data_IF_138590698547
#
_entry.id   IF_138590698547
#
_cell.length_a   1.000
_cell.length_b   1.000
_cell.length_c   1.000
_cell.angle_alpha   90.00
_cell.angle_beta   90.00
_cell.angle_gamma   90.00
#
_symmetry.space_group_name_H-M   'P 1'
#
loop_
_entity.id
_entity.type
_entity.pdbx_description
1 polymer ?
#
# COMPACT_ATOMS: atom_id res chain seq x y z
N UNK A 1 -18.89 2.34 -13.66
CA UNK A 1 -18.95 0.53 -13.01
C UNK A 1 -18.44 0.63 -11.22
N UNK A 2 -16.87 0.83 -11.41
CA UNK A 2 -16.18 0.77 -10.38
C UNK A 2 -16.78 1.63 -8.88
N UNK A 3 -17.40 3.21 -9.38
CA UNK A 3 -17.97 3.92 -8.05
C UNK A 3 -19.53 2.84 -7.43
N UNK A 4 -20.32 2.18 -8.21
CA UNK A 4 -21.23 1.57 -7.96
C UNK A 4 -21.05 0.47 -7.29
N UNK A 5 -19.86 -0.45 -7.67
CA UNK A 5 -19.55 -1.32 -6.70
C UNK A 5 -18.94 -1.10 -5.25
N UNK A 6 -18.19 -0.03 -5.35
CA UNK A 6 -17.49 -0.01 -4.16
C UNK A 6 -18.68 0.91 -2.90
N UNK A 7 -19.28 1.21 -3.87
CA UNK A 7 -20.58 1.25 -2.81
C UNK A 7 -21.97 0.48 -2.13
N UNK A 8 -21.66 -1.06 -2.81
CA UNK A 8 -22.36 -1.64 -2.61
C UNK A 8 -21.19 -3.39 -2.77
N UNK A 9 -19.82 -3.11 -2.13
CA UNK A 9 -18.88 -4.13 -2.40
C UNK A 9 -19.10 -5.38 -0.84
N UNK A 10 -20.06 -5.38 -0.27
CA UNK A 10 -20.56 -6.36 1.36
C UNK A 10 -21.53 -7.34 0.26
N UNK A 11 -22.03 -6.53 -0.92
CA UNK A 11 -23.56 -7.65 -1.09
C UNK A 11 -22.96 -8.60 -2.11
N UNK A 12 -21.29 -8.54 -2.49
CA UNK A 12 -20.50 -9.24 -3.55
C UNK A 12 -19.50 -9.68 -3.29
N UNK A 13 -19.24 -9.91 -1.46
CA UNK A 13 -18.47 -10.77 -1.00
C UNK A 13 -18.60 -11.31 -0.46
N UNK A 14 -18.27 -12.70 -0.77
CA UNK A 14 -19.23 -14.12 -0.15
C UNK A 14 -18.57 -14.45 1.53
N UNK A 15 -16.93 -13.82 1.35
CA UNK A 15 -16.39 -14.42 2.69
C UNK A 15 -16.65 -13.62 3.99
N UNK A 16 -16.95 -13.67 5.16
CA UNK A 16 -17.69 -12.97 6.44
C UNK A 16 -15.96 -12.21 6.80
N UNK A 17 -16.75 -11.20 7.01
CA UNK A 17 -15.22 -9.99 7.79
C UNK A 17 -14.94 -11.01 9.11
N UNK A 18 -13.74 -10.53 9.60
CA UNK A 18 -12.83 -11.74 10.61
C UNK A 18 -12.81 -10.89 11.68
N UNK A 19 -13.26 -11.73 12.73
CA UNK A 19 -12.98 -11.03 13.89
C UNK A 19 -11.93 -10.28 14.55
N UNK A 20 -11.43 -9.08 14.01
CA UNK A 20 -10.00 -8.52 14.60
C UNK A 20 -9.59 -7.97 15.96
N UNK A 21 -8.81 -8.06 16.15
CA UNK A 21 -8.40 -7.81 17.62
C UNK A 21 -7.02 -6.09 16.97
N UNK A 22 -7.61 -5.14 17.85
CA UNK A 22 -6.60 -4.20 17.62
C UNK A 22 -5.07 -4.03 17.83
N UNK A 23 -4.42 -3.54 17.67
CA UNK A 23 -3.24 -3.41 18.04
C UNK A 23 -2.35 -2.18 17.52
N UNK A 24 -1.30 -1.39 18.93
CA UNK A 24 -0.52 -0.50 18.39
C UNK A 24 0.99 -1.31 18.20
N UNK A 25 1.33 -1.09 16.76
CA UNK A 25 2.74 -1.37 16.46
C UNK A 25 3.44 -0.30 16.78
N UNK A 26 4.87 -0.75 16.67
CA UNK A 26 6.19 0.36 17.19
C UNK A 26 7.15 -0.05 15.41
N UNK A 27 6.99 1.27 14.38
CA UNK A 27 7.30 1.42 13.35
C UNK A 27 8.90 1.75 13.76
N UNK A 28 9.54 2.25 12.28
CA UNK A 28 10.43 2.52 12.47
C UNK A 28 10.54 3.75 13.03
N UNK A 29 11.87 4.73 14.03
CA UNK A 29 12.07 5.94 14.34
C UNK A 29 10.81 5.76 15.73
N UNK A 30 10.08 4.79 16.39
CA UNK A 30 9.59 4.43 17.63
C UNK A 30 7.49 5.00 17.07
N UNK A 31 7.41 5.20 15.97
CA UNK A 31 6.17 5.78 15.50
C UNK A 31 5.05 4.59 15.68
N UNK A 32 4.29 4.88 16.68
CA UNK A 32 2.89 4.31 16.79
C UNK A 32 2.29 3.93 15.35
N UNK A 33 2.36 2.75 15.31
CA UNK A 33 0.98 2.71 14.08
C UNK A 33 0.17 1.77 14.40
N UNK A 34 -1.24 2.08 13.88
CA UNK A 34 -2.36 1.38 14.87
C UNK A 34 -2.68 0.28 13.60
N UNK A 35 -3.40 -0.78 14.37
CA UNK A 35 -3.12 -1.65 12.86
C UNK A 35 -4.24 -2.93 13.44
N UNK A 36 -4.88 -3.83 13.18
CA UNK A 36 -5.54 -4.83 13.51
C UNK A 36 -5.22 -6.16 13.22
N UNK A 37 -5.70 -7.43 13.60
CA UNK A 37 -4.89 -9.09 13.71
C UNK A 37 -6.00 -9.47 13.83
N UNK A 38 -5.93 -10.38 13.01
CA UNK A 38 -6.85 -11.96 12.85
C UNK A 38 -6.25 -13.20 12.24
N UNK A 39 -6.44 -14.02 13.61
CA UNK A 39 -5.24 -15.46 13.38
C UNK A 39 -6.55 -16.54 13.43
N UNK A 40 -6.51 -17.14 11.68
CA UNK A 40 -7.58 -18.41 11.67
C UNK A 40 -6.83 -19.61 12.38
N UNK A 41 -7.80 -20.78 12.78
CA UNK A 41 -7.26 -21.85 13.19
C UNK A 41 -6.28 -22.16 12.18
N UNK A 42 -5.15 -23.13 12.60
CA UNK A 42 -3.74 -23.79 11.64
C UNK A 42 -3.38 -22.39 10.70
N UNK A 43 -3.28 -21.60 10.90
CA UNK A 43 -2.58 -20.19 9.81
C UNK A 43 -1.33 -20.70 9.08
N UNK A 44 -1.56 -20.90 7.48
CA UNK A 44 -0.56 -21.50 7.15
C UNK A 44 0.63 -20.12 6.73
N UNK A 45 0.27 -19.01 7.29
CA UNK A 45 1.31 -18.04 6.74
C UNK A 45 0.43 -16.70 7.02
N UNK A 46 1.21 -15.72 7.04
CA UNK A 46 0.58 -14.34 7.51
C UNK A 46 0.66 -13.14 6.62
N UNK A 47 -0.64 -12.51 5.84
CA UNK A 47 -0.67 -11.41 5.16
C UNK A 47 -0.51 -10.05 5.60
N UNK A 48 0.51 -9.14 5.69
CA UNK A 48 0.36 -7.79 6.43
C UNK A 48 0.07 -6.67 4.82
N UNK A 49 -0.46 -6.18 5.37
CA UNK A 49 -1.23 -4.84 3.82
C UNK A 49 -1.95 -3.38 4.49
N UNK A 50 -1.61 -2.76 3.58
CA UNK A 50 -2.35 -1.35 3.48
C UNK A 50 -2.79 -1.06 2.48
N UNK A 51 -3.38 0.13 2.49
CA UNK A 51 -4.05 0.97 0.97
C UNK A 51 -3.35 2.13 0.52
N UNK A 52 -4.02 2.32 0.02
CA UNK A 52 -3.43 3.41 -0.83
C UNK A 52 -3.42 4.94 -0.03
N UNK A 53 -3.42 6.08 -0.94
CA UNK A 53 -3.30 7.30 -0.28
C UNK A 53 -4.61 7.98 0.22
N UNK A 54 -4.69 8.85 1.21
CA UNK A 54 -5.75 9.06 1.92
C UNK A 54 -7.25 7.85 2.44
N UNK A 55 -7.92 8.25 3.47
CA UNK A 55 -8.47 7.00 4.55
C UNK A 55 -8.05 6.34 5.71
N UNK A 56 -8.16 5.23 5.47
CA UNK A 56 -8.13 4.99 7.08
C UNK A 56 -8.94 3.47 6.92
N UNK A 57 -8.33 2.37 7.93
CA UNK A 57 -8.89 1.18 8.12
C UNK A 57 -10.44 0.96 8.15
N UNK A 58 -11.23 1.57 8.60
CA UNK A 58 -12.83 1.48 8.81
C UNK A 58 -13.46 1.69 7.04
N UNK A 59 -12.64 3.01 6.20
CA UNK A 59 -13.34 3.04 5.11
C UNK A 59 -12.70 2.10 3.42
N UNK A 60 -11.39 1.71 3.50
CA UNK A 60 -10.63 1.14 2.61
C UNK A 60 -11.51 -0.50 2.50
N UNK A 61 -12.67 -0.24 1.34
CA UNK A 61 -13.76 -1.30 1.20
C UNK A 61 -12.21 -2.22 0.36
N UNK A 62 -11.83 -1.75 -0.46
CA UNK A 62 -10.79 -3.16 -1.02
C UNK A 62 -9.69 -3.59 -0.57
N UNK A 63 -9.26 -3.43 1.15
CA UNK A 63 -8.61 -3.80 1.72
C UNK A 63 -9.45 -5.22 2.62
N UNK A 64 -10.32 -4.48 3.16
CA UNK A 64 -11.82 -5.11 3.51
C UNK A 64 -12.10 -6.61 3.10
N UNK A 65 -11.98 -6.36 1.58
CA UNK A 65 -12.35 -7.66 0.39
C UNK A 65 -10.91 -8.59 1.20
N UNK A 66 -9.86 -8.09 0.83
CA UNK A 66 -8.49 -8.47 0.85
C UNK A 66 -8.19 -9.30 2.15
N UNK A 67 -8.50 -8.62 3.24
CA UNK A 67 -8.85 -9.49 4.59
C UNK A 67 -9.78 -10.80 4.39
N UNK A 68 -10.80 -10.23 3.85
CA UNK A 68 -11.76 -11.86 4.51
C UNK A 68 -11.19 -12.72 3.60
N UNK A 69 -10.30 -12.43 1.86
CA UNK A 69 -10.44 -13.82 1.65
C UNK A 69 -9.07 -14.43 1.95
N UNK A 70 -8.08 -13.37 2.56
CA UNK A 70 -7.00 -13.97 3.17
C UNK A 70 -7.61 -14.86 4.41
N UNK A 71 -8.71 -14.42 5.38
CA UNK A 71 -8.77 -15.17 6.71
C UNK A 71 -9.48 -16.45 5.76
N UNK A 72 -10.12 -16.31 5.02
CA UNK A 72 -10.78 -17.57 4.86
C UNK A 72 -10.03 -18.55 3.95
N UNK A 73 -9.18 -18.09 3.42
CA UNK A 73 -8.07 -19.12 2.69
C UNK A 73 -6.59 -19.94 3.82
N UNK A 74 -7.17 -19.19 5.41
CA UNK A 74 -6.12 -19.92 5.72
C UNK A 74 -5.16 -18.97 6.24
N UNK A 75 -4.70 -17.85 5.88
CA UNK A 75 -4.07 -16.39 5.97
C UNK A 75 -4.32 -15.94 7.39
N UNK A 76 -3.38 -15.73 8.52
CA UNK A 76 -3.60 -14.65 9.22
C UNK A 76 -3.08 -13.33 8.81
N UNK A 77 -4.27 -12.37 9.29
CA UNK A 77 -3.94 -10.90 8.65
C UNK A 77 -3.84 -9.97 9.42
N UNK A 78 -3.15 -9.38 9.19
CA UNK A 78 -2.85 -7.92 9.52
C UNK A 78 -2.43 -6.61 8.32
N UNK A 79 -3.99 -5.79 9.56
CA UNK A 79 -3.74 -4.64 8.49
C UNK A 79 -3.73 -3.42 9.47
N UNK A 80 -3.00 -2.31 8.64
CA UNK A 80 -2.56 -0.88 9.71
C UNK A 80 -2.88 0.85 8.72
N UNK A 81 -3.08 1.21 9.65
CA UNK A 81 -2.84 2.64 8.93
C UNK A 81 -1.67 2.93 8.77
N UNK A 82 -1.00 3.45 7.73
CA UNK A 82 0.30 4.00 8.05
C UNK A 82 0.43 5.19 8.27
N UNK A 83 1.38 6.00 8.24
CA UNK A 83 1.86 7.36 8.58
C UNK A 83 1.03 8.23 8.26
N UNK A 84 0.51 9.00 9.20
CA UNK A 84 -0.32 10.32 8.76
C UNK A 84 -1.71 9.87 8.44
N UNK A 85 -2.27 8.52 8.67
CA UNK A 85 -3.81 8.02 8.41
C UNK A 85 -4.32 7.22 9.19
N UNK A 86 -5.56 7.25 9.11
CA UNK A 86 -6.67 6.96 10.41
C UNK A 86 -5.94 7.23 11.46
N UNK A 87 -6.76 5.87 12.59
CA UNK A 87 -5.90 6.73 13.86
C UNK A 87 -4.56 6.45 14.02
N UNK A 88 -3.33 5.79 13.28
CA UNK A 88 -2.19 6.03 13.30
C UNK A 88 -1.77 7.59 13.17
N UNK A 89 -2.79 8.48 12.72
CA UNK A 89 -2.54 9.87 12.70
C UNK A 89 -3.19 10.72 13.83
N UNK A 90 -3.99 9.89 14.82
CA UNK A 90 -4.37 10.49 15.84
C UNK A 90 -3.01 10.01 17.09
N UNK A 91 -2.38 9.34 16.72
CA UNK A 91 -1.37 8.77 17.80
C UNK A 91 0.31 9.31 17.63
N UNK A 92 0.25 9.98 16.48
CA UNK A 92 1.29 10.28 16.10
C UNK A 92 1.35 11.84 14.90
N UNK A 93 1.95 12.60 14.95
CA UNK A 93 2.31 13.76 14.17
C UNK A 93 3.05 13.01 13.12
N UNK A 94 3.67 12.02 12.74
CA UNK A 94 5.01 11.77 11.80
C UNK A 94 3.76 11.81 10.05
N UNK A 95 4.26 12.60 9.51
CA UNK A 95 3.90 12.21 8.23
C UNK A 95 4.66 11.12 7.76
N UNK A 96 4.16 10.76 6.34
CA UNK A 96 4.43 9.76 5.01
C UNK A 96 6.35 10.17 4.56
N UNK A 97 6.78 9.20 4.39
CA UNK A 97 8.21 9.09 3.42
C UNK A 97 8.42 8.57 2.31
N UNK A 98 6.55 8.19 1.76
CA UNK A 98 6.32 7.27 0.71
C UNK A 98 7.53 6.37 0.38
N UNK A 99 7.69 5.22 1.46
CA UNK A 99 8.34 3.92 2.12
C UNK A 99 9.75 4.22 2.32
N UNK A 100 10.82 4.98 2.54
CA UNK A 100 11.66 4.78 2.66
C UNK A 100 11.53 4.61 4.81
N UNK A 101 10.46 5.72 5.13
CA UNK A 101 10.84 4.81 6.91
C UNK A 101 9.41 3.47 6.26
N UNK A 102 8.20 3.76 6.15
CA UNK A 102 7.54 2.86 6.19
C UNK A 102 7.68 1.50 5.62
N UNK A 103 8.75 1.47 4.76
CA UNK A 103 9.36 -0.14 4.51
C UNK A 103 9.83 -0.89 5.65
N UNK A 104 10.86 -0.48 6.91
CA UNK A 104 11.13 -0.68 8.21
C UNK A 104 9.86 -0.75 9.05
N UNK A 105 8.33 -0.05 8.89
CA UNK A 105 7.44 -0.21 9.76
C UNK A 105 6.86 -1.62 9.45
N UNK A 106 7.32 -2.15 7.78
CA UNK A 106 6.03 -3.32 7.18
C UNK A 106 7.12 -4.24 8.12
N UNK A 107 8.13 -4.16 8.33
CA UNK A 107 8.95 -5.40 8.90
C UNK A 107 8.70 -5.40 10.76
N UNK A 108 8.75 -4.46 10.77
CA UNK A 108 8.54 -4.40 12.54
C UNK A 108 7.04 -4.37 12.75
N UNK A 109 5.92 -4.34 11.97
CA UNK A 109 4.77 -4.89 12.12
C UNK A 109 5.12 -6.19 11.70
N UNK A 110 5.56 -6.95 11.09
CA UNK A 110 5.61 -8.39 10.91
C UNK A 110 6.70 -8.98 11.91
N UNK A 111 7.33 -8.30 12.66
CA UNK A 111 7.97 -8.66 13.90
C UNK A 111 7.48 -8.85 14.49
N UNK A 112 6.48 -7.88 15.37
CA UNK A 112 5.48 -7.87 16.94
C UNK A 112 4.10 -8.69 16.29
N UNK A 113 3.55 -9.22 14.94
CA UNK A 113 2.58 -9.57 14.70
C UNK A 113 3.08 -11.28 14.78
N UNK A 114 4.56 -11.53 14.33
CA UNK A 114 4.91 -12.89 14.98
C UNK A 114 5.21 -13.43 16.43
N UNK A 115 5.59 -11.99 17.19
CA UNK A 115 5.43 -12.25 18.43
C UNK A 115 4.17 -12.41 19.16
N UNK A 116 3.25 -11.98 18.64
CA UNK A 116 1.59 -12.27 18.93
C UNK A 116 0.97 -13.13 18.25
N UNK A 117 1.90 -14.26 17.68
CA UNK A 117 0.94 -15.55 16.99
C UNK A 117 0.92 -16.02 15.68
N UNK A 118 1.13 -14.62 14.92
CA UNK A 118 0.94 -14.96 13.39
C UNK A 118 2.12 -15.53 12.89
N UNK A 119 1.84 -17.00 12.21
CA UNK A 119 2.69 -17.50 11.78
C UNK A 119 3.72 -17.31 10.34
N UNK A 120 4.73 -17.42 10.28
CA UNK A 120 5.68 -17.23 9.15
C UNK A 120 4.90 -18.16 8.02
N UNK A 121 5.03 -18.53 6.50
CA UNK A 121 6.07 -17.17 5.75
C UNK A 121 5.12 -15.82 5.92
N UNK A 122 5.53 -14.43 6.04
CA UNK A 122 4.80 -13.16 6.17
C UNK A 122 5.03 -12.57 4.67
N UNK A 123 3.90 -12.34 4.30
CA UNK A 123 3.44 -11.71 2.40
C UNK A 123 3.15 -10.65 2.87
N UNK A 124 3.92 -9.87 2.49
CA UNK A 124 3.69 -7.93 2.06
C UNK A 124 3.04 -7.35 0.79
N UNK A 125 1.67 -6.98 0.87
CA UNK A 125 1.07 -6.02 0.45
C UNK A 125 0.40 -4.96 0.50
N UNK A 126 -0.61 -3.94 -0.70
CA UNK A 126 -0.46 -3.04 -0.72
C UNK A 126 -1.06 -2.79 -2.10
N UNK A 127 -1.92 -1.29 -2.28
CA UNK A 127 -2.33 -1.23 -3.47
C UNK A 127 -1.97 0.59 -3.84
N UNK A 128 -2.06 1.43 -4.97
CA UNK A 128 -1.73 2.41 -5.26
C UNK A 128 -0.34 3.30 -4.30
N UNK A 129 -0.45 4.25 -3.60
CA UNK A 129 1.07 4.29 -2.87
C UNK A 129 0.84 3.60 -1.40
N UNK A 130 0.18 2.57 -0.82
CA UNK A 130 0.46 1.07 -0.20
C UNK A 130 1.12 0.19 -1.01
N UNK A 131 0.74 0.05 -2.19
CA UNK A 131 1.76 -0.99 -2.84
C UNK A 131 3.35 -0.60 -2.91
N UNK A 132 3.46 0.89 -2.81
CA UNK A 132 4.93 1.68 -2.90
C UNK A 132 5.76 1.03 -1.60
N UNK A 133 4.78 1.68 -0.67
CA UNK A 133 4.83 1.17 0.86
C UNK A 133 5.50 -0.03 1.22
N UNK A 134 4.63 -1.10 0.44
CA UNK A 134 4.83 -2.71 0.22
C UNK A 134 6.37 -2.99 -0.41
N UNK A 135 6.40 -2.37 -1.54
CA UNK A 135 7.79 -2.65 -2.20
C UNK A 135 8.83 -2.09 -1.67
N UNK A 136 9.00 -0.97 -0.83
CA UNK A 136 10.01 -0.89 0.08
C UNK A 136 9.81 -1.72 1.50
N UNK A 137 8.92 -2.47 2.01
CA UNK A 137 8.75 -3.28 2.56
C UNK A 137 9.61 -4.48 2.36
N UNK A 138 9.63 -4.76 1.51
CA UNK A 138 10.11 -6.25 0.82
C UNK A 138 12.02 -5.53 0.66
N UNK A 139 11.89 -4.63 0.29
CA UNK A 139 13.65 -3.98 0.27
C UNK A 139 14.21 -3.60 1.57
N UNK A 140 13.45 -3.52 2.28
CA UNK A 140 13.83 -3.66 3.96
C UNK A 140 14.05 -4.80 4.71
N UNK A 141 12.56 -5.51 3.99
CA UNK A 141 13.30 -7.46 4.70
C UNK A 141 14.29 -7.96 4.19
N UNK A 142 14.76 -7.67 2.91
CA UNK A 142 15.68 -8.36 2.22
C UNK A 142 17.06 -7.72 2.69
N UNK A 143 17.31 -6.26 3.53
CA UNK A 143 18.45 -5.33 3.82
C UNK A 143 17.84 -5.88 5.63
N UNK A 144 17.52 -6.13 6.15
CA UNK A 144 16.89 -6.56 7.44
C UNK A 144 18.46 -6.41 8.38
N UNK A 145 19.67 -7.38 7.83
CA UNK A 145 20.47 -7.87 8.37
C UNK A 145 21.30 -6.63 8.89
N UNK A 146 20.97 -5.38 8.31
CA UNK A 146 22.33 -4.35 7.95
C UNK A 146 21.24 -3.27 9.61
N UNK A 147 19.89 -3.51 9.53
CA UNK A 147 19.34 -2.43 10.73
C UNK A 147 18.80 -3.27 11.67
N UNK A 148 17.93 -4.46 11.55
CA UNK A 148 17.23 -4.75 12.03
C UNK A 148 17.47 -5.66 13.58
N UNK A 149 18.80 -5.68 13.91
CA UNK A 149 19.32 -6.35 14.41
C UNK A 149 18.70 -6.33 16.57
N UNK A 150 17.86 -5.71 16.57
CA UNK A 150 16.75 -6.17 17.27
C UNK A 150 15.43 -6.84 17.31
N UNK A 151 15.00 -6.83 15.85
CA UNK A 151 14.19 -8.09 15.72
C UNK A 151 14.50 -9.41 15.63
N UNK A 152 13.26 -10.21 15.62
CA UNK A 152 13.47 -11.39 16.39
C UNK A 152 12.87 -11.90 14.83
N UNK A 153 12.48 -11.33 13.62
CA UNK A 153 12.21 -11.94 12.50
C UNK A 153 12.93 -11.84 11.55
N UNK A 154 13.33 -12.82 10.63
CA UNK A 154 14.52 -12.70 9.47
C UNK A 154 14.29 -12.47 8.05
N UNK A 155 14.87 -12.24 7.34
CA UNK A 155 14.53 -11.98 5.90
C UNK A 155 13.76 -13.98 5.69
N UNK A 156 13.96 -14.51 5.91
CA UNK A 156 13.99 -16.04 5.49
C UNK A 156 12.27 -15.74 6.06
N UNK A 157 11.68 -15.32 7.08
CA UNK A 157 10.57 -14.89 7.71
C UNK A 157 9.34 -14.30 6.36
N UNK A 158 10.02 -13.81 5.77
CA UNK A 158 9.52 -12.88 4.48
C UNK A 158 9.49 -13.66 3.30
N UNK A 159 8.45 -14.09 2.55
CA UNK A 159 8.02 -14.42 1.47
C UNK A 159 8.18 -13.83 0.34
N UNK A 160 7.48 -12.78 0.77
CA UNK A 160 7.75 -12.04 -0.59
C UNK A 160 6.54 -10.84 -0.44
N UNK A 161 6.39 -9.95 -2.20
CA UNK A 161 5.08 -9.00 -1.68
C UNK A 161 4.60 -8.85 -2.92
N UNK A 162 3.54 -8.69 -3.08
CA UNK A 162 2.06 -8.31 -4.03
C UNK A 162 1.56 -7.31 -3.84
N UNK A 163 1.20 -6.75 -5.25
CA UNK A 163 1.27 -5.17 -5.12
C UNK A 163 0.31 -4.73 -6.30
N UNK A 164 -0.85 -3.86 -6.23
CA UNK A 164 -2.03 -3.63 -6.87
C UNK A 164 -1.60 -2.20 -7.72
N UNK A 165 -1.59 -1.74 -8.59
CA UNK A 165 -1.10 -0.42 -9.41
C UNK A 165 0.02 0.35 -7.99
N UNK A 166 1.11 -0.72 -8.15
CA UNK A 166 1.82 0.87 -6.97
C UNK A 166 1.95 1.86 -7.18
N UNK A 167 2.26 3.07 -6.66
CA UNK A 167 2.73 4.30 -7.12
C UNK A 167 4.18 4.19 -7.22
N UNK A 168 4.86 3.62 -8.57
CA UNK A 168 6.09 3.69 -8.59
C UNK A 168 7.20 4.69 -9.12
N UNK A 169 6.59 5.79 -9.34
CA UNK A 169 7.35 7.18 -9.92
C UNK A 169 6.21 8.44 -9.67
N UNK A 170 6.40 9.48 -8.46
CA UNK A 170 5.56 10.45 -8.19
C UNK A 170 5.28 11.55 -9.64
N UNK A 171 6.99 11.74 -9.57
CA UNK A 171 7.23 12.71 -10.24
C UNK A 171 6.44 12.34 -11.75
N UNK A 172 6.69 11.77 -12.48
CA UNK A 172 5.90 11.37 -13.72
C UNK A 172 4.58 11.28 -13.52
N UNK A 173 4.26 10.83 -12.26
CA UNK A 173 2.56 10.35 -12.09
C UNK A 173 2.15 11.47 -11.83
N UNK A 174 2.16 12.72 -11.21
CA UNK A 174 1.90 13.86 -10.52
C UNK A 174 1.97 14.81 -12.10
N UNK A 175 3.13 14.55 -13.12
CA UNK A 175 2.79 15.78 -13.33
C UNK A 175 1.68 14.96 -14.98
N UNK A 176 2.16 13.94 -15.10
CA UNK A 176 1.25 12.95 -15.97
C UNK A 176 -0.81 13.57 -15.48
N UNK A 177 -0.95 13.51 -13.94
CA UNK A 177 -2.20 13.54 -13.83
C UNK A 177 -2.73 15.15 -13.98
N UNK A 178 -2.09 15.84 -14.21
CA UNK A 178 -2.64 17.21 -14.15
C UNK A 178 -2.20 17.70 -15.82
N UNK A 179 -2.16 16.96 -16.63
CA UNK A 179 -2.32 17.37 -18.25
C UNK A 179 -3.92 17.41 -18.38
N UNK A 180 -4.74 16.11 -18.14
CA UNK A 180 -6.21 16.63 -18.63
C UNK A 180 -6.99 17.05 -17.36
N UNK A 181 -8.23 17.14 -18.11
CA UNK A 181 -9.32 17.49 -17.10
C UNK A 181 -9.62 16.50 -15.97
N UNK A 182 -9.48 15.52 -16.74
CA UNK A 182 -9.97 14.09 -15.58
C UNK A 182 -8.78 13.96 -14.48
N UNK A 183 -7.96 14.04 -14.65
CA UNK A 183 -6.42 13.86 -14.35
C UNK A 183 -6.62 15.14 -12.93
N UNK A 184 -6.85 16.20 -13.66
CA UNK A 184 -6.81 17.83 -12.81
C UNK A 184 -8.05 17.40 -11.80
N UNK A 185 -9.31 16.88 -11.84
CA UNK A 185 -10.36 16.61 -11.30
C UNK A 185 -10.24 15.51 -9.95
N UNK A 186 -9.53 14.14 -10.40
CA UNK A 186 -8.70 13.40 -9.96
C UNK A 186 -7.68 13.98 -8.64
N UNK A 187 -6.93 14.40 -9.22
CA UNK A 187 -5.90 15.46 -8.22
C UNK A 187 -6.39 16.07 -6.52
N UNK A 188 -7.50 17.25 -7.57
CA UNK A 188 -8.13 18.40 -6.85
C UNK A 188 -8.58 17.12 -5.79
N UNK A 189 -9.63 16.48 -5.77
CA UNK A 189 -10.27 15.56 -5.35
C UNK A 189 -9.29 15.20 -3.95
N UNK A 190 -8.19 14.18 -4.29
CA UNK A 190 -6.81 13.55 -3.32
C UNK A 190 -7.06 14.80 -2.37
N UNK A 191 -5.90 16.08 -3.12
CA UNK A 191 -5.37 16.99 -2.77
C UNK A 191 -6.59 17.85 -1.48
N UNK A 192 -7.54 17.74 -2.00
CA UNK A 192 -8.94 18.27 -0.67
C UNK A 192 -8.77 16.90 0.17
N UNK A 193 -8.70 15.91 0.13
CA UNK A 193 -8.99 14.90 1.44
C UNK A 193 -7.39 14.98 2.23
N UNK A 194 -6.17 15.28 1.62
CA UNK A 194 -4.65 15.07 1.91
C UNK A 194 -4.89 16.32 3.23
N UNK A 195 -5.93 17.61 2.29
CA UNK A 195 -6.35 18.44 3.49
C UNK A 195 -6.87 18.27 4.40
N UNK A 196 -7.66 17.98 4.39
CA UNK A 196 -8.61 17.61 5.45
C UNK A 196 -7.83 16.71 6.46
N UNK A 197 -7.10 15.48 6.54
CA UNK A 197 -6.46 15.00 7.45
C UNK A 197 -5.12 15.44 7.75
N UNK A 198 -4.67 16.54 7.56
CA UNK A 198 -3.92 17.42 7.67
C UNK A 198 -4.71 18.98 8.55
N UNK A 199 -5.83 18.60 8.79
CA UNK A 199 -6.44 20.25 9.64
C UNK A 199 -6.67 19.29 10.67
N UNK A 200 -7.09 18.14 10.64
CA UNK A 200 -7.24 16.87 11.52
C UNK A 200 -6.05 16.90 12.47
N UNK A 201 -4.88 16.29 11.59
CA UNK A 201 -3.38 16.38 12.23
C UNK A 201 -2.73 17.49 13.39
N UNK A 202 -3.61 18.53 12.38
CA UNK A 202 -2.97 20.07 13.40
C UNK A 202 -4.24 20.46 14.15
N UNK A 203 -5.48 19.99 14.47
CA UNK A 203 -5.78 19.83 15.36
C UNK A 203 -5.35 18.81 16.79
N UNK A 204 -5.11 17.66 16.82
CA UNK A 204 -4.74 16.60 17.43
C UNK A 204 -2.96 17.18 17.60
N UNK A 205 -2.37 17.40 17.09
CA UNK A 205 -0.75 17.97 17.21
C UNK A 205 -0.55 19.21 16.91
N UNK A 206 -1.08 20.08 17.82
CA UNK A 206 -1.07 21.87 17.47
C UNK A 206 0.44 22.11 17.68
N UNK A 207 1.49 21.54 17.94
CA UNK A 207 3.00 22.10 18.25
C UNK A 207 3.60 21.44 16.96
N UNK A 208 3.00 20.25 16.51
CA UNK A 208 3.76 19.72 15.38
C UNK A 208 3.89 19.79 14.25
N UNK A 209 2.39 20.29 13.87
CA UNK A 209 1.75 20.65 12.65
C UNK A 209 1.90 21.95 12.03
N UNK A 210 2.10 22.88 11.39
CA UNK A 210 1.99 24.51 10.68
C UNK A 210 0.48 24.65 10.38
N UNK A 211 -0.53 25.33 10.98
CA UNK A 211 -1.67 25.09 10.35
C UNK A 211 -1.86 26.06 9.43
N UNK A 212 -0.61 27.34 8.92
CA UNK A 212 -0.47 27.84 8.12
C UNK A 212 -0.26 27.11 6.91
N UNK A 213 0.61 26.43 7.04
CA UNK A 213 1.05 25.37 5.88
C UNK A 213 -0.15 24.67 5.41
N UNK A 214 -0.90 23.98 6.36
CA UNK A 214 -1.57 23.45 5.86
C UNK A 214 -3.27 24.03 4.75
N UNK A 215 -2.88 25.38 5.14
CA UNK A 215 -3.75 25.78 4.56
C UNK A 215 -3.56 26.28 2.50
N UNK A 216 -1.95 26.60 2.77
CA UNK A 216 -1.12 26.84 1.73
C UNK A 216 -1.34 25.72 0.54
N UNK A 217 -1.33 24.45 1.29
CA UNK A 217 -1.48 22.89 0.55
C UNK A 217 -2.73 22.57 -0.40
N UNK A 218 -2.25 23.11 -1.50
CA UNK A 218 -3.95 23.36 -2.11
C UNK A 218 -3.84 21.99 -3.43
N UNK A 219 -2.34 20.99 -3.68
CA UNK A 219 -2.01 20.08 -3.93
C UNK A 219 -1.26 18.74 -3.63
N UNK A 220 -1.57 17.92 -4.39
CA UNK A 220 -0.64 16.44 -3.81
C UNK A 220 0.45 17.41 -3.85
N UNK A 221 1.64 17.80 -5.03
CA UNK A 221 2.63 18.48 -4.53
C UNK A 221 2.43 19.55 -3.25
N UNK A 222 1.91 20.48 -3.77
CA UNK A 222 1.81 21.81 -2.74
C UNK A 222 1.53 21.08 -1.10
N UNK A 223 0.77 19.68 -0.85
CA UNK A 223 1.23 19.36 0.33
C UNK A 223 2.56 18.86 1.23
N UNK A 224 3.11 17.99 -0.10
CA UNK A 224 4.48 17.37 0.45
C UNK A 224 5.61 18.90 0.56
N UNK A 225 5.69 19.92 -0.29
CA UNK A 225 6.41 21.02 -0.56
C UNK A 225 5.78 21.91 0.59
N UNK A 226 4.85 22.28 1.28
CA UNK A 226 4.55 22.77 2.63
C UNK A 226 4.57 21.74 3.94
N UNK A 227 4.55 20.86 3.48
CA UNK A 227 4.31 19.45 5.44
C UNK A 227 5.88 18.83 5.43
N UNK A 228 5.54 18.00 4.08
CA UNK A 228 6.33 16.90 4.06
C UNK A 228 7.97 16.78 3.73
N UNK A 229 8.32 17.92 2.64
CA UNK A 229 9.71 17.48 2.71
C UNK A 229 10.81 18.16 3.67
N UNK A 230 10.49 19.33 4.71
CA UNK A 230 11.28 20.06 5.15
C UNK A 230 11.49 19.45 6.42
N UNK A 231 10.68 18.06 6.88
CA UNK A 231 10.32 17.53 8.32
C UNK A 231 11.23 16.31 7.87
N UNK A 232 11.39 16.02 6.59
CA UNK A 232 12.69 14.77 5.96
C UNK A 232 13.91 15.07 5.83
N UNK A 233 14.20 16.71 5.79
CA UNK A 233 15.33 17.48 5.06
C UNK A 233 15.52 17.12 3.66
N UNK A 234 14.57 16.77 2.78
CA UNK A 234 14.59 17.33 1.34
C UNK A 234 14.88 18.82 0.54
N UNK A 235 15.70 18.71 -0.04
CA UNK A 235 15.25 20.96 -0.59
C UNK A 235 14.01 20.96 -1.62
N UNK A 236 13.91 19.68 -2.18
CA UNK A 236 12.68 19.88 -3.07
C UNK A 236 12.06 18.90 -3.19
N UNK A 237 10.24 18.76 -3.55
CA UNK A 237 9.79 17.64 -3.59
C UNK A 237 9.98 16.67 -5.02
N UNK A 238 10.66 17.08 -5.89
CA UNK A 238 11.49 16.33 -6.68
C UNK A 238 12.63 15.16 -6.19
N UNK A 239 13.39 16.12 -5.69
CA UNK A 239 14.08 15.17 -4.48
C UNK A 239 13.83 13.80 -3.78
N UNK A 240 12.70 14.55 -3.24
CA UNK A 240 11.84 13.38 -2.28
C UNK A 240 11.43 12.68 -2.91
N UNK A 241 10.13 13.01 -3.94
CA UNK A 241 9.90 11.68 -4.87
C UNK A 241 10.76 11.26 -5.77
N UNK A 242 12.22 11.35 -6.36
CA UNK A 242 13.27 10.46 -6.62
C UNK A 242 13.43 9.67 -6.04
N UNK A 243 14.03 10.06 -4.19
CA UNK A 243 14.54 9.45 -3.33
C UNK A 243 13.28 8.15 -2.90
N UNK A 244 12.49 8.46 -2.83
CA UNK A 244 11.12 7.39 -2.60
C UNK A 244 10.60 6.44 -3.51
N UNK A 245 11.46 6.76 -4.66
CA UNK A 245 10.97 6.02 -5.99
C UNK A 245 11.60 4.55 -5.73
N UNK A 246 10.79 3.63 -6.25
CA UNK A 246 10.82 2.35 -6.48
C UNK A 246 11.70 1.87 -7.45
N UNK A 247 11.58 2.59 -8.35
CA UNK A 247 12.27 2.16 -9.84
C UNK A 247 13.97 1.81 -9.33
N UNK A 248 14.42 2.57 -8.70
CA UNK A 248 15.56 2.33 -8.62
C UNK A 248 16.22 0.90 -7.77
N UNK A 249 15.27 0.64 -6.91
CA UNK A 249 15.91 -0.97 -6.27
C UNK A 249 15.09 -1.95 -6.94
N UNK A 250 13.74 -1.94 -7.33
CA UNK A 250 13.34 -2.67 -8.18
C UNK A 250 14.39 -4.15 -9.04
N UNK A 251 15.22 -3.77 -9.88
CA UNK A 251 15.73 -4.59 -10.39
C UNK A 251 16.68 -5.14 -9.65
N UNK A 252 17.01 -4.92 -8.63
CA UNK A 252 17.99 -5.86 -7.08
C UNK A 252 17.13 -6.91 -6.37
N UNK A 253 15.79 -6.79 -6.64
CA UNK A 253 14.39 -7.37 -5.50
C UNK A 253 15.10 -8.84 -5.73
N UNK A 254 15.29 -9.83 -4.60
CA UNK A 254 15.98 -11.19 -4.86
C UNK A 254 14.39 -11.69 -4.33
N UNK A 255 13.90 -11.47 -3.72
CA UNK A 255 12.44 -12.06 -3.16
C UNK A 255 11.14 -12.14 -3.96
N UNK A 256 10.33 -12.96 -4.21
CA UNK A 256 9.31 -12.77 -5.31
C UNK A 256 8.50 -12.28 -5.00
N UNK A 257 8.25 -11.39 -6.10
CA UNK A 257 7.44 -9.99 -5.99
C UNK A 257 6.21 -10.00 -7.67
N UNK A 258 4.93 -10.26 -7.26
CA UNK A 258 3.96 -9.78 -7.94
C UNK A 258 3.67 -8.52 -8.00
N UNK A 259 3.42 -7.82 -8.87
CA UNK A 259 3.07 -6.49 -9.99
C UNK A 259 1.76 -6.71 -10.69
N UNK A 260 0.60 -6.57 -10.04
CA UNK A 260 -0.17 -5.98 -11.35
C UNK A 260 -0.73 -4.56 -11.30
N UNK A 261 -0.62 -4.48 -12.73
CA UNK A 261 -0.68 -2.96 -13.44
C UNK A 261 -1.41 -3.05 -14.87
N UNK A 262 -2.44 -1.74 -14.71
CA UNK A 262 -3.18 -1.70 -15.72
C UNK A 262 -3.04 -0.15 -16.73
N UNK A 263 -2.79 -0.92 -18.01
CA UNK A 263 -2.61 0.37 -18.93
C UNK A 263 -3.32 1.53 -19.42
N UNK A 264 -4.70 1.31 -18.40
CA UNK A 264 -5.54 2.15 -18.40
C UNK A 264 -6.16 3.13 -17.17
N UNK A 265 -4.72 3.18 -16.68
CA UNK A 265 -5.05 3.67 -15.15
C UNK A 265 -4.73 5.47 -15.47
N UNK A 266 -5.65 6.17 -14.85
CA UNK A 266 -5.74 7.05 -15.06
C UNK A 266 -4.71 7.83 -14.05
N UNK A 267 -4.18 7.30 -13.05
CA UNK A 267 -3.52 8.22 -11.81
C UNK A 267 -2.10 8.33 -12.41
N UNK A 268 -1.57 6.74 -13.28
CA UNK A 268 -0.20 6.74 -13.46
C UNK A 268 0.06 7.36 -15.06
N UNK A 269 1.45 7.72 -15.42
CA UNK A 269 1.69 7.96 -16.41
C UNK A 269 2.18 6.39 -16.86
N UNK A 270 1.67 6.68 -18.68
CA UNK A 270 1.44 4.85 -18.85
C UNK A 270 2.84 4.62 -19.73
N UNK A 271 3.73 5.36 -19.96
CA UNK A 271 4.94 4.91 -20.14
C UNK A 271 5.76 4.04 -18.57
N UNK A 272 5.30 4.39 -17.90
CA UNK A 272 5.85 3.36 -16.69
C UNK A 272 5.75 1.98 -16.86
N UNK A 273 4.82 1.36 -17.72
CA UNK A 273 4.49 0.51 -17.91
C UNK A 273 5.62 -0.08 -18.78
N UNK A 274 6.45 0.44 -19.52
CA UNK A 274 7.68 -0.06 -20.46
C UNK A 274 8.98 -0.13 -19.40
N UNK A 275 9.10 0.83 -18.49
CA UNK A 275 10.37 0.63 -17.48
C UNK A 275 9.92 -0.61 -16.91
N UNK A 276 8.39 -1.22 -16.06
CA UNK A 276 7.95 -2.21 -15.01
C UNK A 276 8.76 -3.44 -16.18
N UNK A 277 7.77 -3.82 -17.25
CA UNK A 277 8.53 -5.14 -18.09
C UNK A 277 9.71 -5.11 -18.41
N UNK A 278 10.32 -3.78 -18.60
CA UNK A 278 12.17 -3.71 -18.83
C UNK A 278 12.80 -4.17 -17.57
N UNK A 279 12.22 -3.63 -16.42
CA UNK A 279 12.51 -4.65 -15.03
C UNK A 279 12.15 -6.08 -15.08
N UNK A 280 11.22 -6.44 -15.08
CA UNK A 280 10.99 -7.74 -14.72
C UNK A 280 11.39 -8.82 -16.01
N UNK A 281 11.91 -7.72 -17.43
CA UNK A 281 11.97 -9.16 -18.39
C UNK A 281 14.17 -9.34 -18.08
N UNK A 282 14.45 -8.61 -16.84
CA UNK A 282 16.07 -8.47 -16.33
C UNK A 282 15.72 -9.43 -15.11
N UNK A 283 14.62 -9.28 -14.33
CA UNK A 283 14.76 -9.62 -12.82
C UNK A 283 13.70 -10.84 -13.08
N UNK A 284 14.17 -11.94 -12.56
CA UNK A 284 13.45 -13.44 -12.69
C UNK A 284 12.46 -13.15 -11.49
N UNK A 285 12.82 -12.44 -10.26
CA UNK A 285 11.93 -12.40 -8.96
C UNK A 285 10.83 -11.79 -9.11
N UNK A 286 10.53 -11.05 -10.58
CA UNK A 286 9.39 -10.17 -10.71
C UNK A 286 8.69 -10.98 -11.48
N UNK A 287 7.09 -10.89 -10.93
CA UNK A 287 6.23 -11.27 -11.76
C UNK A 287 5.48 -10.15 -12.27
N UNK A 288 5.15 -9.47 -13.38
CA UNK A 288 4.74 -8.27 -13.96
C UNK A 288 3.38 -8.67 -14.47
N UNK A 289 1.87 -8.52 -14.10
CA UNK A 289 1.22 -9.16 -14.79
C UNK A 289 0.52 -7.43 -15.44
N UNK A 290 0.40 -7.00 -16.55
CA UNK A 290 0.14 -6.10 -16.86
C UNK A 290 -1.56 -6.23 -18.06
N UNK A 291 -2.62 -5.48 -17.63
CA UNK A 291 -3.88 -5.65 -18.04
C UNK A 291 -4.17 -4.59 -19.02
N UNK A 292 -5.00 -4.81 -20.03
CA UNK A 292 -5.39 -3.41 -21.31
C UNK A 292 -6.27 -3.03 -20.08
N UNK A 293 -6.92 -3.38 -19.47
CA UNK A 293 -8.48 -2.96 -18.58
C UNK A 293 -7.95 -3.07 -16.75
N UNK A 294 -8.55 -2.16 -16.27
CA UNK A 294 -8.54 -2.15 -14.76
C UNK A 294 -8.52 -1.02 -13.77
N UNK A 295 -8.45 -0.34 -14.51
CA UNK A 295 -8.66 1.18 -14.29
C UNK A 295 -7.00 1.24 -12.71
N UNK A 296 -7.29 2.18 -12.19
CA UNK A 296 -6.54 2.49 -11.15
C UNK A 296 -6.54 1.09 -10.36
N UNK A 297 -7.54 0.42 -8.97
CA UNK A 297 -8.10 -0.17 -8.16
C UNK A 297 -8.71 -1.35 -8.22
N UNK A 298 -9.86 -0.99 -9.13
CA UNK A 298 -11.41 -1.52 -9.65
C UNK A 298 -11.00 -2.65 -9.97
N UNK A 299 -10.61 -2.98 -10.97
CA UNK A 299 -10.18 -4.71 -11.35
C UNK A 299 -11.71 -5.70 -11.02
N UNK A 300 -12.82 -4.91 -11.26
CA UNK A 300 -14.48 -5.88 -10.99
C UNK A 300 -14.25 -6.73 -12.56
N UNK A 301 -14.32 -7.97 -12.05
CA UNK A 301 -14.25 -8.77 -13.60
C UNK A 301 -15.96 -8.82 -13.81
N UNK A 302 -16.12 -9.18 -15.44
CA UNK A 302 -17.80 -9.81 -15.37
C UNK A 302 -17.40 -11.17 -15.21
N UNK A 303 -19.23 -11.82 -15.39
CA UNK A 303 -19.04 -13.27 -15.19
C UNK A 303 -18.70 -13.93 -15.98
N UNK A 304 -18.31 -13.35 -17.82
CA UNK A 304 -17.53 -14.21 -18.51
C UNK A 304 -16.26 -14.09 -18.22
N UNK A 305 -15.47 -13.13 -17.38
CA UNK A 305 -14.80 -13.46 -16.88
C UNK A 305 -14.18 -14.11 -16.09
N UNK A 306 -15.55 -14.07 -14.77
CA UNK A 306 -15.34 -15.22 -13.23
C UNK A 306 -15.04 -16.33 -14.24
N UNK A 307 -16.13 -17.02 -15.01
CA UNK A 307 -16.14 -18.31 -15.64
C UNK A 307 -15.02 -18.63 -16.37
N UNK A 308 -14.38 -17.68 -16.88
CA UNK A 308 -12.35 -18.18 -18.42
C UNK A 308 -11.68 -18.60 -16.81
N UNK A 309 -12.00 -17.98 -15.76
CA UNK A 309 -10.65 -17.88 -14.47
C UNK A 309 -11.43 -19.13 -13.62
N UNK A 310 -12.35 -19.14 -13.66
CA UNK A 310 -12.75 -19.99 -12.08
C UNK A 310 -13.23 -19.28 -11.34
N UNK A 311 -13.15 -17.64 -11.20
CA UNK A 311 -13.46 -16.86 -10.54
C UNK A 311 -14.61 -17.27 -9.23
N UNK A 312 -14.95 -17.30 -8.36
CA UNK A 312 -16.27 -17.41 -7.21
C UNK A 312 -16.72 -15.69 -7.07
N UNK A 313 -15.56 -14.82 -7.19
CA UNK A 313 -16.28 -13.64 -7.02
C UNK A 313 -15.72 -12.75 -8.30
N UNK A 314 -16.08 -11.13 -8.01
CA UNK A 314 -15.52 -10.29 -9.41
C UNK A 314 -14.40 -10.22 -8.90
N UNK A 315 -13.76 -10.10 -7.71
CA UNK A 315 -12.84 -9.14 -7.14
C UNK A 315 -11.16 -10.28 -7.82
N UNK A 316 -11.07 -9.68 -9.24
CA UNK A 316 -9.97 -10.20 -9.89
C UNK A 316 -8.96 -9.78 -9.67
N UNK A 317 -8.27 -8.88 -9.18
CA UNK A 317 -7.24 -8.35 -8.68
C UNK A 317 -6.09 -9.37 -7.67
N UNK A 318 -7.79 -9.86 -6.46
CA UNK A 318 -7.33 -10.30 -5.36
C UNK A 318 -7.19 -11.35 -5.63
N UNK A 319 -8.14 -12.47 -6.47
CA UNK A 319 -7.73 -13.37 -6.83
C UNK A 319 -6.91 -13.84 -7.90
N UNK A 320 -6.04 -12.92 -8.84
CA UNK A 320 -4.62 -13.02 -8.69
C UNK A 320 -4.11 -12.79 -7.98
N UNK A 321 -4.19 -12.39 -6.85
CA UNK A 321 -3.56 -12.14 -5.82
C UNK A 321 -3.32 -13.34 -5.43
N UNK A 322 -3.55 -13.96 -4.96
CA UNK A 322 -3.93 -15.21 -3.84
C UNK A 322 -3.55 -16.97 -4.99
N UNK A 323 -4.40 -16.56 -6.78
CA UNK A 323 -3.46 -17.52 -6.96
C UNK A 323 -1.77 -17.43 -7.03
N UNK A 324 -1.15 -16.33 -7.29
CA UNK A 324 -0.01 -16.12 -7.60
C UNK A 324 0.90 -16.77 -6.21
N UNK A 325 0.04 -16.19 -4.94
CA UNK A 325 0.72 -16.29 -3.65
C UNK A 325 0.40 -18.11 -2.84
N UNK A 326 -0.22 -18.68 -3.66
CA UNK A 326 -0.53 -20.21 -3.16
C UNK A 326 0.32 -20.54 -4.69
N UNK A 327 0.84 -20.33 -5.45
CA UNK A 327 1.88 -20.99 -5.93
C UNK A 327 3.64 -20.90 -6.42
N UNK A 328 3.60 -19.75 -5.44
CA UNK A 328 5.14 -19.65 -4.79
C UNK A 328 5.34 -20.10 -3.31
#
# INVERSE_FOLDING_TARGET
>A
VALRVSQKWENFTVEPEPIYQEHIFIGANGVPIFGKYAIPANAKGTIVGTYGITGDLDNQWFLKILGRKAFAKGYAVVLFDWRAHGKTAELSPTLTSDGIYEGEDFIRIADTAKKIGCPSPFWLTGYSLGGQLALWGINAGETISNWGSDLAITSTDIAGVAVICPSVDSNRSLTYLVKDELGRFLEKAIARELKKLARSMAKMHPKAIDRKAVERANSIWGFDHELTIAKLGFSTVEEYYDASCPLYFMPHIQKPTFILYAQDDPMFDPSIVADLEKIAQSNPAIKLMVTKYGGHVGYVSSKKCQHQYGDHDRWWAWNRFFEWIESS
#
